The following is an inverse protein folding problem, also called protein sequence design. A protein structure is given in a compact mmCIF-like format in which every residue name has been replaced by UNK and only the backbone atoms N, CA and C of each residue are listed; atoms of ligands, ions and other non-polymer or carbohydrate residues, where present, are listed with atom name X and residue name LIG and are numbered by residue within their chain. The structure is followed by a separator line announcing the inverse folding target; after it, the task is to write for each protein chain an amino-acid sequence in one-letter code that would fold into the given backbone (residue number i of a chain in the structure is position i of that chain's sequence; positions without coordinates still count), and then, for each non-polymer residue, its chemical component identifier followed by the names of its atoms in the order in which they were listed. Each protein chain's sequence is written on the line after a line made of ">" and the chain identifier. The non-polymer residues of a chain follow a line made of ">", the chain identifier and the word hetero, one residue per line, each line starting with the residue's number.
data_IF_394171773437
#
_entry.id   IF_394171773437
#
_cell.length_a   1.000
_cell.length_b   1.000
_cell.length_c   1.000
_cell.angle_alpha   90.00
_cell.angle_beta   90.00
_cell.angle_gamma   90.00
#
_symmetry.space_group_name_H-M   'P 1'
#
loop_
_entity.id
_entity.type
_entity.pdbx_description
1 polymer ?
#
# COMPACT_ATOMS: atom_id res chain seq x y z
N UNK A 1 12.99 -7.53 1.89
CA UNK A 1 13.47 -8.21 2.36
C UNK A 1 11.74 -8.29 3.51
N UNK A 2 10.86 -9.83 3.72
CA UNK A 2 9.99 -9.70 4.40
C UNK A 2 10.59 -10.39 6.02
N UNK A 3 9.72 -9.83 6.85
CA UNK A 3 9.61 -9.44 8.34
C UNK A 3 8.45 -10.35 8.69
N UNK A 4 8.71 -12.03 9.57
CA UNK A 4 8.14 -12.55 9.93
C UNK A 4 8.37 -12.83 11.32
N UNK A 5 8.28 -11.93 11.86
CA UNK A 5 8.26 -11.81 13.94
C UNK A 5 7.59 -10.65 14.56
N UNK A 6 6.96 -11.15 15.35
CA UNK A 6 5.57 -10.82 16.24
C UNK A 6 5.89 -9.27 17.04
N UNK A 7 7.78 -9.22 17.38
CA UNK A 7 8.75 -8.19 18.07
C UNK A 7 8.78 -7.61 16.80
N UNK A 8 8.66 -6.91 15.95
CA UNK A 8 9.04 -6.03 15.04
C UNK A 8 7.65 -5.19 14.69
N UNK A 9 7.81 -3.98 14.71
CA UNK A 9 6.41 -3.83 14.16
C UNK A 9 6.00 -3.11 12.68
N UNK A 10 6.81 -4.19 11.50
CA UNK A 10 6.69 -3.66 10.31
C UNK A 10 7.07 -5.33 9.38
N UNK A 11 6.43 -5.62 8.89
CA UNK A 11 6.66 -6.75 7.87
C UNK A 11 7.47 -6.68 6.66
N UNK A 12 7.46 -5.53 6.35
CA UNK A 12 8.31 -5.20 5.32
C UNK A 12 9.48 -4.22 4.88
N UNK A 13 10.51 -4.77 4.37
CA UNK A 13 11.75 -3.88 4.52
C UNK A 13 11.93 -3.72 2.76
N UNK A 14 12.11 -2.22 2.44
CA UNK A 14 12.05 -2.23 0.80
C UNK A 14 12.89 -1.20 0.68
N UNK A 15 14.23 -1.65 0.34
CA UNK A 15 15.37 -0.38 -0.11
C UNK A 15 15.13 -0.13 -1.37
N UNK A 16 14.82 1.05 -1.73
CA UNK A 16 14.13 1.56 -2.85
C UNK A 16 15.50 1.91 -4.10
N UNK A 17 16.61 1.98 -3.53
CA UNK A 17 17.87 2.22 -3.92
C UNK A 17 18.26 0.67 -4.45
N UNK A 18 18.16 -0.15 -4.61
CA UNK A 18 18.73 -1.07 -4.75
C UNK A 18 17.77 -1.45 -6.31
N UNK A 19 16.71 -0.52 -6.46
CA UNK A 19 16.28 -0.73 -8.00
C UNK A 19 16.38 0.56 -8.49
N UNK A 20 16.32 1.26 -7.99
CA UNK A 20 16.98 2.99 -8.66
C UNK A 20 18.29 3.38 -8.03
N UNK A 21 19.49 3.59 -8.25
CA UNK A 21 20.70 4.12 -8.09
C UNK A 21 20.60 5.39 -7.21
N UNK A 22 21.44 5.43 -6.06
CA UNK A 22 21.67 6.19 -5.17
C UNK A 22 22.35 7.39 -5.57
N UNK A 23 22.39 7.85 -6.69
CA UNK A 23 22.76 8.68 -7.82
C UNK A 23 21.46 10.03 -7.88
N UNK A 24 20.60 9.08 -8.15
CA UNK A 24 19.12 9.83 -8.24
C UNK A 24 18.47 10.51 -7.17
N UNK A 25 19.32 9.82 -6.11
CA UNK A 25 19.18 10.68 -4.70
C UNK A 25 19.42 11.61 -4.19
N UNK A 26 20.92 11.89 -5.31
CA UNK A 26 21.85 12.96 -4.50
C UNK A 26 23.09 11.55 -3.82
N UNK A 27 23.38 10.37 -3.87
CA UNK A 27 24.07 9.19 -3.17
C UNK A 27 23.59 9.46 -1.32
N UNK A 28 22.04 9.19 -1.52
CA UNK A 28 21.37 9.03 -0.44
C UNK A 28 20.73 7.73 -1.01
N UNK A 29 20.07 6.14 0.28
CA UNK A 29 19.74 5.74 0.15
C UNK A 29 18.58 6.12 0.80
N UNK A 30 17.22 5.35 0.25
CA UNK A 30 16.10 5.06 0.86
C UNK A 30 15.38 4.02 1.08
N UNK A 31 14.92 3.69 2.05
CA UNK A 31 14.07 2.52 2.72
C UNK A 31 12.68 2.98 3.19
N UNK A 32 11.74 2.21 2.27
CA UNK A 32 10.48 2.09 3.01
C UNK A 32 10.51 0.81 4.45
N UNK A 33 9.76 1.13 5.09
CA UNK A 33 9.03 -0.07 6.24
C UNK A 33 8.29 -0.18 6.27
N UNK A 34 7.15 -1.29 5.73
CA UNK A 34 5.65 -1.51 5.38
C UNK A 34 4.84 -1.95 6.50
N UNK A 35 3.87 -2.23 6.84
CA UNK A 35 2.72 -2.87 7.53
C UNK A 35 1.23 -2.67 7.44
N UNK A 36 1.15 -3.23 7.54
CA UNK A 36 -0.74 -3.03 7.48
C UNK A 36 -1.37 -2.95 8.58
N UNK A 37 -2.36 -2.19 8.92
CA UNK A 37 -3.28 -1.63 10.10
C UNK A 37 -4.57 -1.72 10.26
N UNK A 38 -5.15 -1.78 11.69
CA UNK A 38 -6.42 -1.55 11.48
C UNK A 38 -7.17 0.00 12.34
N UNK A 39 -8.08 0.58 12.12
CA UNK A 39 -8.15 1.66 12.33
C UNK A 39 -8.00 2.08 13.69
N UNK A 40 -8.05 1.04 14.63
CA UNK A 40 -7.94 1.89 16.36
C UNK A 40 -6.23 1.10 16.57
N UNK A 41 -5.61 0.83 15.64
CA UNK A 41 -4.37 0.60 16.39
C UNK A 41 -3.99 2.01 16.83
N UNK A 42 -2.97 2.45 17.13
CA UNK A 42 -2.37 3.39 17.45
C UNK A 42 -1.47 4.28 16.30
N UNK A 43 -0.77 3.05 15.39
CA UNK A 43 -0.10 3.93 13.99
C UNK A 43 -1.04 3.92 12.97
N UNK A 44 -2.08 3.90 13.29
CA UNK A 44 -3.75 4.76 12.33
C UNK A 44 -3.79 6.41 13.12
N UNK A 45 -3.36 6.10 14.26
CA UNK A 45 -3.38 7.96 15.23
C UNK A 45 -2.27 8.09 15.72
N UNK A 46 -1.28 9.03 15.06
CA UNK A 46 -0.50 9.84 16.28
C UNK A 46 0.22 10.23 15.01
N UNK A 47 1.66 11.56 15.49
CA UNK A 47 2.46 11.80 14.46
C UNK A 47 3.34 10.69 14.07
N UNK A 48 4.32 11.19 12.92
CA UNK A 48 5.40 10.27 12.18
C UNK A 48 6.19 10.03 13.54
N UNK A 49 6.36 11.34 13.92
CA UNK A 49 7.86 11.00 15.40
C UNK A 49 7.32 10.48 16.05
N UNK A 50 6.30 9.90 16.95
CA UNK A 50 6.15 9.50 17.49
C UNK A 50 6.48 7.98 17.41
N UNK A 51 6.47 7.17 16.24
CA UNK A 51 6.60 5.90 16.14
C UNK A 51 8.33 5.28 15.60
N UNK A 52 8.98 6.45 15.50
CA UNK A 52 10.22 5.90 14.38
C UNK A 52 11.26 5.01 15.54
N UNK A 53 11.47 5.69 16.95
CA UNK A 53 12.15 5.29 17.39
C UNK A 53 12.24 3.46 17.47
N UNK A 54 10.99 3.08 18.24
CA UNK A 54 10.91 1.69 18.04
C UNK A 54 11.45 1.00 16.02
N UNK A 55 10.73 1.81 15.83
CA UNK A 55 10.88 1.31 14.25
C UNK A 55 12.34 0.83 13.88
N UNK A 56 13.15 2.07 14.69
CA UNK A 56 14.54 2.20 13.83
C UNK A 56 15.00 0.87 14.97
N UNK A 57 14.99 1.01 16.22
CA UNK A 57 15.44 -0.01 17.23
C UNK A 57 15.24 -1.39 16.10
N UNK A 58 13.88 -1.51 16.09
CA UNK A 58 13.67 -3.06 14.84
C UNK A 58 14.28 -3.01 13.85
N UNK A 59 14.45 -2.21 12.84
CA UNK A 59 15.51 -2.28 11.52
C UNK A 59 17.14 -2.78 12.27
N UNK A 60 17.60 -1.94 12.64
CA UNK A 60 18.59 -2.35 13.06
C UNK A 60 19.00 -3.99 13.87
N UNK A 61 18.00 -4.85 14.58
CA UNK A 61 18.21 -5.89 14.54
C UNK A 61 18.05 -6.99 13.71
N UNK A 62 17.33 -6.43 12.58
CA UNK A 62 17.01 -7.27 11.43
C UNK A 62 17.60 -7.01 9.74
N UNK A 63 18.24 -5.81 10.04
CA UNK A 63 19.35 -5.39 8.87
C UNK A 63 20.57 -4.68 9.77
N UNK A 64 21.80 -5.61 9.70
CA UNK A 64 22.74 -5.52 9.96
C UNK A 64 23.58 -4.13 9.86
N UNK A 65 23.23 -4.25 8.22
CA UNK A 65 23.98 -2.87 8.11
C UNK A 65 23.69 -1.29 8.01
N UNK A 66 22.52 -1.86 8.86
CA UNK A 66 21.76 -0.11 9.20
C UNK A 66 22.31 0.06 10.88
N UNK A 67 23.41 -0.80 11.11
CA UNK A 67 23.34 -0.83 12.93
C UNK A 67 24.41 0.24 12.88
N UNK A 68 23.61 0.81 14.07
CA UNK A 68 24.36 2.29 14.73
C UNK A 68 24.24 3.64 13.77
N UNK A 69 23.61 3.42 12.56
CA UNK A 69 22.67 4.60 11.64
C UNK A 69 22.15 5.38 12.29
N UNK A 70 21.92 6.53 11.82
CA UNK A 70 20.74 7.60 12.08
C UNK A 70 20.32 7.81 10.46
N UNK A 71 19.01 8.17 10.24
CA UNK A 71 18.22 8.75 8.87
C UNK A 71 18.59 10.20 9.25
N UNK A 72 18.85 10.59 8.08
CA UNK A 72 18.95 11.90 7.39
C UNK A 72 17.33 12.87 7.76
N UNK A 73 16.36 11.69 7.64
CA UNK A 73 14.73 12.25 7.73
C UNK A 73 14.20 11.11 7.82
N UNK A 74 12.53 11.52 8.20
CA UNK A 74 12.07 10.34 8.95
C UNK A 74 10.81 10.47 7.94
N UNK A 75 9.58 9.87 7.44
CA UNK A 75 8.65 10.37 6.85
C UNK A 75 7.46 9.29 7.32
N UNK A 76 6.57 9.33 8.19
CA UNK A 76 5.30 8.18 7.98
C UNK A 76 4.44 8.84 6.71
N UNK A 77 3.63 7.72 6.21
CA UNK A 77 2.79 7.23 5.64
C UNK A 77 1.63 6.36 5.59
N UNK A 78 0.43 7.09 5.48
CA UNK A 78 -0.79 6.04 6.08
C UNK A 78 -2.03 6.25 4.83
N UNK A 79 -2.47 4.96 4.38
CA UNK A 79 -3.39 5.23 3.49
C UNK A 79 -4.47 4.37 4.21
N UNK A 80 -5.56 4.63 5.03
CA UNK A 80 -6.58 4.12 5.80
C UNK A 80 -7.62 3.06 4.96
N UNK A 81 -7.91 2.99 3.46
CA UNK A 81 -8.30 2.37 2.76
C UNK A 81 -7.16 1.75 1.14
N UNK A 82 -6.16 1.38 2.37
CA UNK A 82 -5.41 1.44 1.14
C UNK A 82 -5.39 -0.31 -0.12
N UNK A 83 -6.62 -1.25 0.57
CA UNK A 83 -7.21 -2.21 0.23
C UNK A 83 -8.28 -2.60 1.07
N UNK A 84 -8.81 -3.19 -0.04
CA UNK A 84 -10.69 -3.89 0.18
C UNK A 84 -10.37 -5.28 1.24
N UNK A 85 -11.12 -5.35 2.09
CA UNK A 85 -11.23 -6.71 3.32
C UNK A 85 -12.31 -7.44 2.08
N UNK A 86 -11.40 -8.63 1.81
CA UNK A 86 -12.14 -9.76 0.68
C UNK A 86 -12.50 -10.85 2.41
N UNK A 87 -13.93 -10.67 2.62
CA UNK A 87 -14.22 -11.86 3.69
C UNK A 87 -15.26 -12.80 2.55
N UNK A 88 -15.95 -13.27 3.27
CA UNK A 88 -16.79 -14.78 2.80
C UNK A 88 -17.74 -14.09 1.81
N UNK A 89 -18.53 -14.26 0.63
CA UNK A 89 -19.39 -13.64 -0.03
C UNK A 89 -18.68 -12.19 -0.65
N UNK A 90 -17.73 -12.06 -0.27
CA UNK A 90 -17.19 -10.68 -1.11
C UNK A 90 -17.49 -10.86 -2.41
N UNK A 91 -17.14 -11.37 -2.95
CA UNK A 91 -17.99 -11.57 -4.52
C UNK A 91 -19.72 -10.90 -4.75
N UNK A 92 -20.38 -11.46 -4.23
CA UNK A 92 -21.91 -10.59 -3.95
C UNK A 92 -22.11 -9.62 -3.89
N UNK A 93 -21.06 -8.66 -2.87
CA UNK A 93 -21.02 -7.44 -3.04
C UNK A 93 -20.28 -6.64 -3.81
N UNK A 94 -19.69 -7.21 -4.80
CA UNK A 94 -19.03 -6.03 -5.77
C UNK A 94 -20.53 -5.69 -6.54
N UNK A 95 -20.45 -4.33 -6.92
CA UNK A 95 -21.16 -3.35 -7.92
C UNK A 95 -20.85 -3.80 -9.01
N UNK A 96 -22.03 -3.82 -10.13
CA UNK A 96 -21.12 -3.66 -11.64
C UNK A 96 -20.80 -2.82 -11.72
N UNK A 97 -19.77 -2.67 -13.28
CA UNK A 97 -18.96 -1.64 -13.72
C UNK A 97 -19.77 -0.36 -14.21
N UNK A 98 -20.80 -0.93 -14.45
CA UNK A 98 -22.30 -0.12 -14.66
C UNK A 98 -23.06 -0.21 -13.94
N UNK A 99 -23.34 0.40 -12.58
CA UNK A 99 -24.49 0.62 -11.54
C UNK A 99 -26.15 0.95 -12.21
N UNK A 100 -26.19 1.27 -13.56
CA UNK A 100 -27.18 1.43 -14.38
C UNK A 100 -28.13 3.34 -14.14
N UNK A 101 -27.83 3.53 -12.76
CA UNK A 101 -27.92 5.18 -12.36
C UNK A 101 -27.43 5.86 -11.02
N UNK A 102 -26.67 6.59 -11.58
CA UNK A 102 -27.12 7.63 -12.61
C UNK A 102 -27.13 7.08 -14.24
N UNK A 103 -27.09 7.56 -15.09
CA UNK A 103 -26.79 7.39 -16.02
C UNK A 103 -25.49 7.53 -17.07
N UNK A 104 -24.79 6.97 -17.62
CA UNK A 104 -23.62 7.94 -18.22
C UNK A 104 -22.60 7.85 -16.91
N UNK A 105 -22.53 6.97 -15.89
CA UNK A 105 -21.76 6.60 -14.67
C UNK A 105 -21.48 5.23 -14.94
N UNK A 106 -20.04 4.87 -14.41
CA UNK A 106 -19.02 4.08 -14.20
C UNK A 106 -18.03 4.11 -13.09
N UNK A 107 -18.71 3.21 -12.46
CA UNK A 107 -17.44 2.63 -11.20
C UNK A 107 -16.25 1.42 -11.70
N UNK A 108 -15.20 2.24 -11.52
CA UNK A 108 -14.29 1.11 -11.72
C UNK A 108 -13.34 1.80 -10.26
N UNK A 109 -13.37 0.68 -9.04
CA UNK A 109 -12.05 0.58 -7.99
C UNK A 109 -11.46 -0.25 -7.92
N UNK A 110 -10.71 -0.29 -6.62
CA UNK A 110 -9.94 -1.58 -6.72
C UNK A 110 -11.01 -2.33 -5.96
N UNK A 111 -11.79 -1.98 -5.37
CA UNK A 111 -12.50 -3.18 -4.46
C UNK A 111 -13.31 -4.01 -5.24
N UNK A 112 -13.30 -3.43 -6.70
CA UNK A 112 -13.98 -4.36 -7.72
C UNK A 112 -12.67 -5.13 -8.37
N UNK A 113 -11.74 -5.13 -8.37
CA UNK A 113 -10.79 -5.58 -8.57
C UNK A 113 -10.66 -7.31 -7.65
N UNK A 114 -11.16 -8.57 -8.40
CA UNK A 114 -11.35 -9.53 -7.61
C UNK A 114 -11.73 -11.02 -8.73
N UNK A 115 -11.02 -12.28 -7.93
CA UNK A 115 -10.06 -12.25 -7.42
C UNK A 115 -8.49 -12.36 -7.46
N UNK A 116 -8.58 -11.31 -8.50
CA UNK A 116 -7.10 -10.42 -9.00
C UNK A 116 -6.36 -10.13 -7.83
N UNK A 117 -4.86 -9.50 -7.33
CA UNK A 117 -4.33 -8.40 -6.69
C UNK A 117 -5.06 -7.17 -7.45
N UNK A 118 -4.91 -6.16 -6.55
CA UNK A 118 -5.43 -4.97 -7.01
C UNK A 118 -3.99 -4.04 -7.35
N UNK A 119 -2.98 -4.95 -8.46
CA UNK A 119 -1.97 -4.45 -8.92
C UNK A 119 -2.28 -3.27 -10.08
N UNK A 120 -1.53 -2.53 -10.10
CA UNK A 120 -1.58 -1.52 -11.24
C UNK A 120 -1.91 -1.93 -12.86
N UNK A 121 -1.51 -3.11 -12.97
CA UNK A 121 -2.30 -3.74 -14.35
C UNK A 121 -3.39 -4.21 -14.30
N UNK A 122 -4.04 -4.44 -13.49
CA UNK A 122 -5.53 -5.07 -13.08
C UNK A 122 -6.44 -3.97 -12.70
N UNK A 123 -5.75 -2.84 -12.16
CA UNK A 123 -6.15 -1.58 -12.15
C UNK A 123 -6.61 -0.61 -14.01
N UNK A 124 -5.28 -1.10 -14.68
CA UNK A 124 -5.76 -0.76 -16.46
C UNK A 124 -6.74 -1.57 -16.92
N UNK A 125 -6.69 -2.79 -16.87
CA UNK A 125 -7.63 -3.70 -17.49
C UNK A 125 -9.08 -3.49 -16.97
N UNK A 126 -9.30 -3.18 -15.98
CA UNK A 126 -11.06 -2.63 -14.91
C UNK A 126 -11.24 -1.10 -15.55
N UNK A 127 -10.05 -0.05 -15.93
CA UNK A 127 -10.40 0.94 -16.64
C UNK A 127 -10.96 0.68 -17.90
N UNK A 128 -10.45 -0.56 -18.65
CA UNK A 128 -10.50 -0.16 -20.02
C UNK A 128 -11.21 -0.75 -20.26
N UNK A 129 -12.51 -1.84 -19.27
CA UNK A 129 -13.83 -2.40 -19.19
C UNK A 129 -14.43 -1.53 -19.22
N UNK A 130 -14.38 -0.61 -17.93
CA UNK A 130 -15.55 0.65 -17.52
C UNK A 130 -15.60 1.78 -19.11
N UNK A 131 -14.38 1.91 -19.67
CA UNK A 131 -15.12 2.71 -20.65
C UNK A 131 -15.25 2.49 -21.90
N UNK A 132 -15.59 0.21 -22.12
CA UNK A 132 -15.69 -0.01 -23.38
C UNK A 132 -17.27 -0.37 -22.84
N UNK A 133 -17.51 -0.34 -21.53
CA UNK A 133 -19.65 -0.88 -21.35
C UNK A 133 -19.86 0.38 -21.02
N UNK A 134 -19.21 1.62 -20.99
CA UNK A 134 -20.42 2.91 -21.10
C UNK A 134 -20.06 3.51 -22.11
N UNK A 135 -19.45 3.11 -23.57
CA UNK A 135 -19.29 3.78 -24.80
C UNK A 135 -20.63 2.98 -25.09
N UNK A 136 -20.83 1.38 -24.74
CA UNK A 136 -21.66 0.60 -25.30
C UNK A 136 -23.01 0.70 -25.01
N UNK A 137 -23.23 1.78 -24.17
CA UNK A 137 -24.79 2.80 -23.57
C UNK A 137 -25.69 3.49 -24.35
N UNK A 138 -24.67 3.81 -25.34
CA UNK A 138 -25.06 5.14 -26.88
C UNK A 138 -24.37 4.65 -27.72
#
# INVERSE_FOLDING_TARGET
>A
MNVCDDDVPFGGVIEQTNFVSPERYGGRHVVYLSRYYTHDEDVAQGDADDLVEPWLDALERVAPGFKGQTPLATHAFRAPYAAPLVGLGYAHGIPPVIPGKPQGLALATTAQIYPEDRGMDNGVKLAEQAVRELLAQG
#
